data_IF_849824579473
#
_entry.id   IF_849824579473
#
_cell.length_a   1.000
_cell.length_b   1.000
_cell.length_c   1.000
_cell.angle_alpha   90.00
_cell.angle_beta   90.00
_cell.angle_gamma   90.00
#
_symmetry.space_group_name_H-M   'P 1'
#
loop_
_entity.id
_entity.type
_entity.pdbx_description
1 polymer ?
#
# COMPACT_ATOMS: atom_id res chain seq x y z
N UNK A 1 9.12 0.02 -12.71
CA UNK A 1 10.01 0.01 -11.37
C UNK A 1 9.59 -0.70 -10.06
N UNK A 2 10.31 -1.61 -9.67
CA UNK A 2 9.81 -1.99 -8.01
C UNK A 2 10.46 -1.59 -7.00
N UNK A 3 9.55 -0.91 -6.05
CA UNK A 3 10.00 -0.46 -4.60
C UNK A 3 9.79 -1.68 -3.51
N UNK A 4 10.74 -1.99 -2.51
CA UNK A 4 10.61 -2.78 -1.75
C UNK A 4 10.75 -2.34 -0.39
N UNK A 5 9.71 -2.23 0.30
CA UNK A 5 9.74 -1.90 1.67
C UNK A 5 10.32 -2.73 2.95
N UNK A 6 11.05 -2.29 3.60
CA UNK A 6 11.44 -3.02 4.69
C UNK A 6 11.49 -2.28 6.08
N UNK A 7 11.29 -3.30 7.07
CA UNK A 7 11.36 -2.17 8.56
C UNK A 7 11.64 -3.13 9.58
N UNK A 8 12.69 -2.18 10.30
CA UNK A 8 13.70 -2.90 11.78
C UNK A 8 13.69 -1.61 12.60
N UNK A 9 14.03 -1.32 14.30
CA UNK A 9 14.65 -0.92 14.62
C UNK A 9 16.40 -0.73 14.70
N UNK A 10 16.77 -1.72 14.41
CA UNK A 10 18.34 -2.11 14.25
C UNK A 10 18.59 -1.07 12.76
N UNK A 11 19.64 -0.14 12.76
CA UNK A 11 20.16 0.91 11.78
C UNK A 11 21.25 -0.12 11.12
N UNK A 12 21.81 -0.73 11.57
CA UNK A 12 22.88 -1.54 10.63
C UNK A 12 22.27 -2.87 10.03
N UNK A 13 21.05 -3.66 10.32
CA UNK A 13 20.39 -4.38 9.94
C UNK A 13 19.61 -3.74 8.68
N UNK A 14 19.29 -2.67 8.65
CA UNK A 14 18.61 -2.24 7.94
C UNK A 14 19.23 -1.78 6.85
N UNK A 15 20.44 -1.37 7.18
CA UNK A 15 21.57 -0.78 6.56
C UNK A 15 22.19 -1.82 4.94
N UNK A 16 22.39 -2.73 5.96
CA UNK A 16 22.77 -4.12 5.15
C UNK A 16 22.00 -4.78 4.19
N UNK A 17 20.49 -5.17 4.92
CA UNK A 17 18.99 -5.72 3.76
C UNK A 17 18.82 -4.58 2.62
N UNK A 18 18.97 -3.29 2.99
CA UNK A 18 18.96 -2.19 1.74
C UNK A 18 19.99 -2.49 0.56
N UNK A 19 21.39 -2.62 1.61
CA UNK A 19 22.67 -2.53 0.46
C UNK A 19 22.15 -4.02 -0.26
N UNK A 20 21.94 -4.98 0.16
CA UNK A 20 21.10 -6.20 -0.66
C UNK A 20 20.30 -5.96 -1.52
N UNK A 21 19.42 -5.29 -1.26
CA UNK A 21 17.74 -4.81 -2.29
C UNK A 21 18.37 -3.46 -3.51
N UNK A 22 19.23 -3.01 -3.07
CA UNK A 22 19.65 -1.46 -4.20
C UNK A 22 20.72 -2.58 -5.15
N UNK A 23 21.89 -3.35 -4.77
CA UNK A 23 22.70 -3.52 -5.57
C UNK A 23 22.49 -5.20 -5.85
N UNK A 24 22.66 -5.83 -4.58
CA UNK A 24 21.89 -7.27 -5.51
C UNK A 24 20.47 -7.81 -6.47
N UNK A 25 19.69 -7.09 -5.72
CA UNK A 25 18.32 -7.31 -6.50
C UNK A 25 17.98 -6.37 -7.02
N UNK A 26 18.98 -5.30 -7.71
CA UNK A 26 18.67 -3.73 -8.49
C UNK A 26 17.20 -3.40 -8.44
N UNK A 27 16.61 -3.22 -7.00
CA UNK A 27 15.23 -2.74 -6.98
C UNK A 27 15.49 -1.19 -7.34
N UNK A 28 14.13 -0.82 -7.26
CA UNK A 28 14.31 0.91 -8.12
C UNK A 28 14.19 1.99 -6.64
N UNK A 29 13.60 1.68 -5.82
CA UNK A 29 13.51 2.14 -4.54
C UNK A 29 13.41 1.20 -3.73
N UNK A 30 14.50 1.77 -2.20
CA UNK A 30 14.01 1.39 -1.03
C UNK A 30 12.71 2.26 -0.24
N UNK A 31 11.82 1.61 0.61
CA UNK A 31 11.11 2.39 1.44
C UNK A 31 11.03 1.44 2.71
N UNK A 32 11.08 2.41 3.59
CA UNK A 32 11.44 2.24 5.25
C UNK A 32 9.79 2.59 5.55
N UNK A 33 9.45 1.57 6.31
CA UNK A 33 8.39 1.61 7.25
C UNK A 33 7.69 1.96 8.71
N UNK A 34 7.98 3.22 8.97
CA UNK A 34 7.40 3.87 10.37
C UNK A 34 6.15 4.20 10.52
N UNK A 35 5.36 3.33 9.85
CA UNK A 35 3.66 3.57 10.09
C UNK A 35 2.90 2.42 10.23
N UNK A 36 3.31 1.02 10.07
CA UNK A 36 2.73 -0.08 10.54
C UNK A 36 2.84 0.04 12.32
N UNK A 37 1.14 0.10 12.75
CA UNK A 37 0.80 -0.04 14.14
C UNK A 37 0.38 -1.52 14.74
N UNK A 38 0.75 -2.56 13.82
CA UNK A 38 0.43 -4.03 14.48
C UNK A 38 1.87 -4.40 15.55
N UNK A 39 0.85 -4.65 17.13
CA UNK A 39 1.54 -5.03 17.90
C UNK A 39 3.22 -5.87 18.21
N UNK A 40 2.64 -6.50 16.75
CA UNK A 40 4.11 -7.52 16.48
C UNK A 40 5.23 -6.84 16.35
N UNK A 41 4.99 -5.55 15.08
CA UNK A 41 5.91 -4.41 14.77
C UNK A 41 6.37 -3.46 16.04
N UNK A 42 5.19 -2.85 16.57
CA UNK A 42 5.27 -1.78 17.66
C UNK A 42 5.77 -2.42 19.22
N UNK A 43 4.85 -3.14 19.69
CA UNK A 43 5.30 -3.66 21.37
C UNK A 43 6.77 -4.67 21.24
N UNK A 44 6.42 -5.89 20.43
CA UNK A 44 7.45 -6.76 20.72
C UNK A 44 9.15 -6.08 19.54
N UNK A 45 8.93 -5.67 18.20
CA UNK A 45 10.13 -5.14 17.64
C UNK A 45 10.48 -3.81 17.59
N UNK A 46 10.11 -2.71 18.40
CA UNK A 46 10.09 -1.54 18.61
C UNK A 46 10.23 -0.94 17.65
N UNK A 47 9.31 -0.87 16.01
CA UNK A 47 9.77 -0.84 15.12
C UNK A 47 8.13 -0.16 14.32
N UNK A 48 8.19 0.61 12.96
CA UNK A 48 7.25 0.97 12.34
C UNK A 48 6.88 1.85 13.00
N UNK A 49 5.60 2.37 13.75
CA UNK A 49 4.81 3.70 14.24
C UNK A 49 5.37 3.77 15.69
N UNK A 50 6.08 2.84 16.57
CA UNK A 50 6.74 2.86 17.57
C UNK A 50 7.87 4.00 17.41
N UNK A 51 8.63 3.91 15.76
CA UNK A 51 9.83 4.87 16.09
C UNK A 51 9.01 6.59 15.58
N UNK A 52 7.97 6.60 15.66
CA UNK A 52 7.65 7.85 15.36
C UNK A 52 7.35 8.83 16.65
N UNK A 53 7.58 8.31 17.94
CA UNK A 53 8.23 8.41 19.01
C UNK A 53 9.73 8.75 19.13
N UNK A 54 10.22 8.05 18.38
CA UNK A 54 12.08 8.37 18.41
C UNK A 54 12.41 9.35 17.13
N UNK A 55 12.02 10.33 17.15
CA UNK A 55 12.48 11.01 15.62
C UNK A 55 13.89 10.83 15.38
N UNK A 56 15.12 11.00 16.35
CA UNK A 56 16.37 11.04 16.42
C UNK A 56 16.92 10.03 15.60
N UNK A 57 15.92 8.69 16.30
CA UNK A 57 16.28 7.20 15.74
C UNK A 57 16.13 6.78 14.64
N UNK A 58 14.52 7.68 13.99
CA UNK A 58 14.71 7.29 12.83
C UNK A 58 15.45 8.08 11.65
N UNK A 59 15.74 9.41 12.25
CA UNK A 59 17.10 10.04 11.27
C UNK A 59 18.27 9.07 11.34
N UNK A 60 18.85 8.59 11.82
CA UNK A 60 19.65 7.69 11.76
C UNK A 60 19.63 6.73 11.24
N UNK A 61 18.45 5.71 11.15
CA UNK A 61 17.97 5.02 10.60
C UNK A 61 17.95 5.17 9.07
N UNK A 62 17.32 6.01 8.72
CA UNK A 62 17.49 6.79 7.05
C UNK A 62 18.97 7.01 6.80
N UNK A 63 19.17 7.56 7.79
CA UNK A 63 21.02 8.67 6.65
C UNK A 63 21.79 7.02 6.28
N UNK A 64 22.10 6.06 7.67
CA UNK A 64 22.69 4.61 7.07
C UNK A 64 21.95 4.17 5.68
N UNK A 65 20.65 3.88 5.75
CA UNK A 65 19.83 3.08 4.95
C UNK A 65 20.27 3.60 3.50
N UNK A 66 20.23 5.34 3.39
CA UNK A 66 20.52 6.14 2.07
C UNK A 66 22.11 5.97 1.56
N UNK A 67 22.82 5.99 2.55
CA UNK A 67 24.36 5.71 2.31
C UNK A 67 24.61 4.76 2.12
N UNK A 68 23.80 3.03 2.27
CA UNK A 68 23.76 1.98 1.86
C UNK A 68 23.21 1.75 0.47
N UNK A 69 22.02 2.70 0.34
CA UNK A 69 21.65 2.30 -1.12
C UNK A 69 21.89 2.84 -2.51
N UNK A 70 22.76 4.31 -1.80
CA UNK A 70 23.17 5.08 -2.86
C UNK A 70 23.40 4.43 -4.20
N UNK A 71 23.55 4.79 -5.36
CA UNK A 71 21.84 6.19 -5.63
C UNK A 71 21.27 5.39 -6.10
N UNK A 72 20.30 4.30 -5.61
CA UNK A 72 19.39 4.11 -5.53
C UNK A 72 18.56 4.88 -4.27
N UNK A 73 17.53 4.94 -5.00
CA UNK A 73 16.80 6.36 -3.93
C UNK A 73 15.68 5.47 -2.92
N UNK A 74 15.98 6.29 -1.40
CA UNK A 74 15.24 5.96 -0.34
C UNK A 74 13.88 6.50 -0.16
N UNK A 75 13.02 5.75 0.67
CA UNK A 75 11.49 6.89 0.86
C UNK A 75 10.97 6.36 2.14
N UNK A 76 10.14 6.98 2.90
CA UNK A 76 10.07 6.59 3.94
C UNK A 76 8.41 6.78 4.05
N UNK A 77 7.48 5.70 5.09
CA UNK A 77 6.36 5.76 4.94
C UNK A 77 5.74 6.05 6.38
N UNK A 78 5.08 6.93 7.18
CA UNK A 78 4.77 7.39 8.19
C UNK A 78 3.19 7.64 8.38
N UNK A 79 2.93 7.82 9.30
CA UNK A 79 1.50 8.29 10.04
C UNK A 79 1.52 9.79 10.80
N UNK A 80 0.65 10.36 11.25
CA UNK A 80 0.24 11.43 11.64
C UNK A 80 0.69 11.75 13.26
N UNK A 81 1.04 10.13 13.96
CA UNK A 81 2.10 9.98 15.41
C UNK A 81 1.18 9.14 15.70
N UNK A 82 1.56 8.49 17.05
CA UNK A 82 0.83 7.10 18.41
C UNK A 82 -0.21 7.52 18.39
N UNK A 83 -0.63 8.54 19.00
CA UNK A 83 -2.01 8.96 18.95
C UNK A 83 -2.47 10.39 18.74
N UNK A 84 -3.83 10.39 18.99
CA UNK A 84 -4.14 12.00 18.44
C UNK A 84 -3.58 13.14 19.57
N UNK A 85 -3.47 12.66 20.85
CA UNK A 85 -2.48 13.57 21.51
C UNK A 85 -1.22 13.51 21.36
N UNK A 86 -0.52 12.92 20.69
CA UNK A 86 1.01 12.84 20.14
C UNK A 86 1.56 13.01 18.97
N UNK A 87 0.84 13.67 17.99
CA UNK A 87 0.63 14.06 16.40
C UNK A 87 2.10 14.87 15.96
N UNK A 88 3.50 14.23 15.61
CA UNK A 88 4.52 14.98 15.98
C UNK A 88 4.88 15.01 14.10
N UNK A 89 3.52 14.85 13.20
CA UNK A 89 4.72 14.49 12.00
C UNK A 89 5.07 15.63 11.25
N UNK A 90 4.61 16.89 11.67
CA UNK A 90 5.77 17.86 11.10
C UNK A 90 6.65 17.59 11.60
N UNK A 91 7.58 17.28 12.69
CA UNK A 91 8.97 17.29 12.87
C UNK A 91 9.78 16.18 12.18
N UNK A 92 8.52 14.88 12.63
CA UNK A 92 8.93 13.69 11.54
C UNK A 92 9.41 13.79 10.29
N UNK A 93 8.64 14.70 9.35
CA UNK A 93 9.02 14.94 8.12
C UNK A 93 9.94 15.56 8.40
N UNK A 94 10.25 16.62 8.83
CA UNK A 94 11.57 17.54 8.54
C UNK A 94 13.08 16.41 9.01
N UNK A 95 12.72 15.69 9.76
CA UNK A 95 13.48 14.57 9.95
C UNK A 95 14.02 14.23 9.30
N UNK A 96 13.23 13.08 8.79
CA UNK A 96 12.81 12.20 7.05
C UNK A 96 13.45 13.02 5.80
N UNK A 97 13.35 13.95 5.68
CA UNK A 97 14.16 15.37 4.49
C UNK A 97 15.54 15.49 5.05
N UNK A 98 15.67 15.70 6.36
CA UNK A 98 16.94 16.16 6.56
C UNK A 98 18.23 14.76 6.86
N UNK A 99 17.53 13.73 6.69
CA UNK A 99 18.11 12.44 6.90
C UNK A 99 18.67 11.93 5.23
N UNK A 100 17.78 12.56 4.48
CA UNK A 100 18.27 12.72 2.87
C UNK A 100 17.37 11.24 2.00
N UNK A 101 16.08 10.93 2.95
CA UNK A 101 15.15 10.27 2.27
C UNK A 101 14.50 11.19 1.04
N UNK A 102 14.23 10.74 -0.33
CA UNK A 102 13.73 10.76 -1.52
C UNK A 102 12.41 11.24 -1.68
N UNK A 103 11.34 10.73 -0.68
CA UNK A 103 9.86 10.80 -0.46
C UNK A 103 9.63 10.69 0.65
N UNK A 104 8.58 10.93 0.46
CA UNK A 104 7.89 11.31 2.56
C UNK A 104 6.34 10.70 1.69
N UNK A 105 5.87 9.55 2.82
CA UNK A 105 4.65 9.08 2.50
C UNK A 105 3.79 9.25 3.27
N UNK A 106 2.46 9.64 3.86
CA UNK A 106 1.67 9.93 5.03
C UNK A 106 0.33 9.64 5.01
N UNK A 107 0.13 8.51 5.82
CA UNK A 107 -1.22 8.26 6.35
C UNK A 107 -1.84 8.99 6.76
N UNK A 108 -3.22 9.79 6.44
CA UNK A 108 -3.58 10.54 7.46
C UNK A 108 -4.30 9.91 8.69
N UNK A 109 -3.86 9.08 9.23
CA UNK A 109 -4.27 8.54 10.79
C UNK A 109 -3.01 8.76 11.50
N UNK A 110 -3.26 8.55 12.66
CA UNK A 110 -2.47 7.99 13.70
C UNK A 110 -2.10 6.24 14.08
N UNK A 111 -1.20 5.81 14.68
CA UNK A 111 -1.06 4.19 15.05
C UNK A 111 -2.31 3.77 15.77
N UNK A 112 -2.73 4.86 16.65
CA UNK A 112 -3.72 3.95 17.57
C UNK A 112 -5.05 4.28 16.95
N UNK A 113 -5.51 4.99 15.80
CA UNK A 113 -6.58 4.74 14.77
C UNK A 113 -6.23 3.62 14.19
N UNK A 114 -5.29 3.11 13.91
CA UNK A 114 -5.32 1.74 12.95
C UNK A 114 -6.18 1.98 11.30
N UNK A 115 -6.87 1.84 11.29
CA UNK A 115 -8.01 1.96 10.09
C UNK A 115 -9.33 2.25 10.27
N UNK A 116 -9.48 3.29 11.69
CA UNK A 116 -11.09 3.47 12.01
C UNK A 116 -11.21 5.17 11.88
N UNK A 117 -12.28 5.31 11.57
CA UNK A 117 -12.75 6.94 11.54
C UNK A 117 -11.86 7.00 9.45
N UNK A 118 -11.86 8.32 9.41
CA UNK A 118 -11.49 8.95 8.59
C UNK A 118 -9.96 9.65 8.24
N UNK A 119 -8.76 9.66 7.00
CA UNK A 119 -7.66 9.68 7.22
C UNK A 119 -7.82 11.27 6.92
N UNK A 120 -6.84 11.87 7.72
CA UNK A 120 -6.87 13.63 8.08
C UNK A 120 -6.27 14.28 6.95
N UNK A 121 -6.96 14.53 6.08
CA UNK A 121 -6.14 15.02 4.14
C UNK A 121 -5.45 16.76 4.89
N UNK A 122 -6.00 17.03 5.76
CA UNK A 122 -5.42 18.47 6.08
C UNK A 122 -4.15 18.43 6.81
N UNK A 123 -4.21 17.05 7.63
CA UNK A 123 -2.95 17.41 8.56
C UNK A 123 -1.95 16.83 7.34
N UNK A 124 -1.67 16.24 6.71
CA UNK A 124 -0.97 15.61 5.32
C UNK A 124 -0.89 16.99 4.74
N UNK A 125 -1.81 17.42 4.02
CA UNK A 125 -1.44 19.04 3.28
C UNK A 125 -0.58 20.29 4.69
N UNK A 126 -0.76 20.18 5.51
CA UNK A 126 -0.47 20.49 6.76
C UNK A 126 1.30 20.50 6.15
N UNK A 127 1.93 19.32 6.03
CA UNK A 127 3.47 18.78 6.04
C UNK A 127 4.11 19.98 4.68
N UNK A 128 3.04 19.88 3.76
CA UNK A 128 3.65 20.50 2.44
C UNK A 128 4.81 22.10 2.71
N UNK A 129 4.51 22.81 3.43
CA UNK A 129 5.31 24.28 3.65
C UNK A 129 6.37 23.93 4.75
N UNK A 130 6.75 22.70 5.47
CA UNK A 130 7.78 22.54 5.94
C UNK A 130 8.82 21.31 5.21
N UNK A 131 8.84 21.08 3.55
CA UNK A 131 9.45 20.36 2.81
C UNK A 131 9.79 21.22 2.05
N UNK A 132 11.34 20.88 1.79
CA UNK A 132 11.92 21.56 0.93
C UNK A 132 12.37 21.23 -0.35
N UNK A 133 12.50 19.77 -0.41
CA UNK A 133 13.35 19.15 -1.58
C UNK A 133 12.30 17.90 -2.13
N UNK A 134 12.24 17.08 -1.26
CA UNK A 134 10.90 15.99 -1.14
C UNK A 134 9.61 16.17 -1.58
N UNK A 135 9.44 15.32 -2.49
CA UNK A 135 7.58 15.01 -2.97
C UNK A 135 7.06 14.48 -1.85
N UNK A 136 6.14 15.34 -1.49
CA UNK A 136 4.91 14.65 0.13
C UNK A 136 4.03 13.84 -0.65
N UNK A 137 3.88 12.73 -0.36
CA UNK A 137 2.70 11.54 -1.14
C UNK A 137 1.44 11.50 0.08
N UNK A 138 0.13 11.50 -0.35
CA UNK A 138 -0.58 11.78 0.76
C UNK A 138 -1.40 10.41 0.75
N UNK A 139 -1.87 9.50 1.64
CA UNK A 139 -1.89 7.99 1.63
C UNK A 139 -3.34 8.17 2.82
N UNK A 140 -4.47 7.10 1.96
CA UNK A 140 -5.35 7.07 3.10
C UNK A 140 -6.87 7.35 2.41
N UNK A 141 -8.14 6.01 2.42
CA UNK A 141 -9.53 6.47 1.79
C UNK A 141 -9.79 6.68 0.31
N UNK A 142 -8.74 6.19 -0.16
CA UNK A 142 -8.46 6.54 -1.72
C UNK A 142 -9.07 5.15 -2.57
N UNK A 143 -10.32 5.40 -2.87
CA UNK A 143 -10.82 4.52 -2.79
C UNK A 143 -11.67 4.31 -4.19
N UNK A 144 -11.52 5.53 -5.29
CA UNK A 144 -12.22 5.77 -6.43
C UNK A 144 -11.28 6.80 -7.17
N UNK A 145 -10.71 6.69 -8.45
CA UNK A 145 -10.49 7.80 -9.68
C UNK A 145 -11.20 9.08 -8.77
N UNK A 146 -12.53 9.53 -8.72
CA UNK A 146 -13.08 10.42 -8.28
C UNK A 146 -12.30 11.46 -6.97
N UNK A 147 -11.87 10.35 -5.88
CA UNK A 147 -11.02 10.69 -4.87
C UNK A 147 -9.58 11.11 -4.57
N UNK A 148 -8.86 10.53 -5.79
CA UNK A 148 -7.93 10.58 -6.34
C UNK A 148 -7.84 12.37 -7.19
N UNK A 149 -8.97 12.77 -7.78
CA UNK A 149 -8.55 14.03 -8.46
C UNK A 149 -8.73 14.80 -7.09
N UNK A 150 -10.17 14.85 -6.06
CA UNK A 150 -10.40 15.59 -5.14
C UNK A 150 -9.18 15.59 -4.13
N UNK A 151 -8.42 14.50 -4.14
CA UNK A 151 -6.96 14.81 -3.10
C UNK A 151 -6.17 15.62 -3.90
N UNK A 152 -5.92 15.67 -5.32
CA UNK A 152 -4.92 16.76 -5.73
C UNK A 152 -5.82 18.04 -5.37
N UNK A 153 -7.24 18.42 -6.06
CA UNK A 153 -7.45 19.45 -5.93
C UNK A 153 -7.44 20.00 -5.04
N UNK A 154 -7.76 19.67 -3.54
CA UNK A 154 -8.11 20.01 -2.19
C UNK A 154 -6.86 20.10 -1.32
N UNK A 155 -5.91 19.43 -1.39
CA UNK A 155 -4.76 19.17 -0.76
C UNK A 155 -3.37 19.27 -1.36
N UNK A 156 -2.30 20.14 -0.65
CA UNK A 156 -1.25 20.32 -1.45
C UNK A 156 -0.20 19.15 -1.22
N UNK A 157 -0.13 18.35 -1.95
CA UNK A 157 0.38 16.86 -2.15
C UNK A 157 1.06 16.52 -3.56
N UNK A 158 2.18 16.15 -3.62
CA UNK A 158 2.56 15.84 -4.84
C UNK A 158 2.10 14.73 -5.63
N UNK A 159 1.69 13.94 -4.71
CA UNK A 159 1.24 12.27 -5.57
C UNK A 159 0.47 12.09 -4.09
N UNK A 160 -0.16 11.09 -4.71
CA UNK A 160 -1.10 10.02 -3.29
C UNK A 160 -0.89 8.62 -3.81
N UNK A 161 -0.77 7.53 -2.58
CA UNK A 161 -0.73 6.48 -2.80
C UNK A 161 -2.36 5.83 -2.46
N UNK A 162 -2.47 5.14 -3.25
CA UNK A 162 -3.53 3.97 -3.28
C UNK A 162 -3.27 2.65 -2.49
N UNK A 163 -4.14 2.10 -1.87
CA UNK A 163 -3.92 0.56 -0.46
C UNK A 163 -4.75 0.11 -0.95
N UNK A 164 -5.59 0.14 -0.16
CA UNK A 164 -6.51 -1.48 0.76
C UNK A 164 -7.57 -1.58 -0.73
N UNK A 165 -7.56 -0.34 -1.24
CA UNK A 165 -8.64 0.24 -2.19
C UNK A 165 -8.41 -0.63 -3.95
N UNK A 166 -7.40 -1.09 -4.04
CA UNK A 166 -6.66 -1.30 -5.27
C UNK A 166 -6.92 -3.20 -5.24
N UNK A 167 -7.21 -3.86 -4.05
CA UNK A 167 -6.69 -5.15 -4.15
C UNK A 167 -8.58 -5.18 -4.51
N UNK A 168 -8.32 -6.54 -5.31
CA UNK A 168 -9.53 -7.29 -6.44
C UNK A 168 -10.09 -5.57 -6.92
N UNK A 169 -9.13 -4.78 -7.57
CA UNK A 169 -9.61 -4.10 -8.15
C UNK A 169 -8.69 -3.23 -8.87
N UNK A 170 -7.44 -3.63 -9.58
CA UNK A 170 -6.33 -3.25 -9.93
C UNK A 170 -6.67 -1.96 -11.35
N UNK A 171 -7.73 -2.40 -11.76
CA UNK A 171 -8.37 -0.79 -12.99
C UNK A 171 -8.58 0.24 -12.30
N UNK A 172 -8.75 0.57 -10.74
CA UNK A 172 -8.40 1.73 -10.08
C UNK A 172 -6.94 2.73 -10.57
N UNK A 173 -6.26 2.10 -10.61
CA UNK A 173 -5.08 2.63 -11.37
C UNK A 173 -5.27 3.19 -12.76
N UNK A 174 -5.90 2.89 -13.58
CA UNK A 174 -6.12 3.12 -15.13
C UNK A 174 -7.21 4.36 -14.92
N UNK A 175 -8.26 3.97 -14.44
CA UNK A 175 -9.27 5.31 -13.98
C UNK A 175 -8.83 6.12 -13.26
N UNK A 176 -8.19 6.57 -11.86
CA UNK A 176 -7.58 7.49 -11.28
C UNK A 176 -6.18 8.45 -12.74
N UNK A 177 -5.93 7.74 -13.30
CA UNK A 177 -4.63 8.24 -13.95
C UNK A 177 -5.95 8.68 -15.40
N UNK A 178 -6.44 8.50 -16.02
CA UNK A 178 -7.54 8.97 -16.81
C UNK A 178 -7.91 10.34 -16.47
N UNK A 179 -8.60 9.84 -15.08
CA UNK A 179 -9.19 11.10 -14.44
C UNK A 179 -8.45 12.51 -14.40
N UNK A 180 -6.80 11.96 -13.59
CA UNK A 180 -6.19 13.16 -13.48
C UNK A 180 -5.93 14.05 -15.11
N UNK A 181 -5.59 13.36 -16.26
CA UNK A 181 -5.27 13.57 -17.37
C UNK A 181 -6.82 14.67 -18.07
N UNK A 182 -7.57 14.70 -17.69
CA UNK A 182 -9.05 15.27 -17.36
C UNK A 182 -9.83 14.27 -18.90
N UNK A 183 -9.55 12.98 -19.01
CA UNK A 183 -10.26 12.04 -19.95
C UNK A 183 -11.25 11.27 -19.48
N UNK A 184 -12.26 10.78 -20.19
CA UNK A 184 -13.13 9.81 -20.23
C UNK A 184 -12.55 8.81 -18.67
N UNK A 185 -13.19 8.82 -18.02
CA UNK A 185 -12.92 7.49 -17.29
C UNK A 185 -13.48 6.34 -17.19
N UNK A 186 -13.01 5.34 -17.68
CA UNK A 186 -13.31 3.79 -18.10
C UNK A 186 -14.37 3.54 -17.06
N UNK A 187 -15.51 2.96 -17.63
CA UNK A 187 -16.38 1.88 -16.17
C UNK A 187 -15.37 0.95 -15.73
N UNK A 188 -15.97 0.40 -14.65
CA UNK A 188 -15.47 -0.71 -14.36
C UNK A 188 -15.63 -2.03 -14.97
N UNK A 189 -14.50 -2.95 -15.28
CA UNK A 189 -14.89 -3.95 -16.12
C UNK A 189 -16.11 -4.93 -15.98
N UNK A 190 -16.24 -5.66 -17.19
CA UNK A 190 -17.54 -6.55 -16.41
C UNK A 190 -17.40 -7.33 -15.74
N UNK A 191 -18.42 -8.12 -15.38
CA UNK A 191 -17.88 -9.77 -14.57
C UNK A 191 -17.25 -10.21 -14.75
N UNK A 192 -17.44 -10.86 -16.41
CA UNK A 192 -16.32 -11.50 -17.27
C UNK A 192 -14.96 -11.22 -16.90
N UNK A 193 -14.95 -9.88 -17.13
CA UNK A 193 -13.76 -9.77 -17.37
C UNK A 193 -12.73 -9.49 -15.73
N UNK A 194 -13.41 -8.99 -15.19
CA UNK A 194 -13.10 -9.12 -13.35
C UNK A 194 -12.88 -10.47 -13.05
N UNK A 195 -13.67 -11.75 -13.82
CA UNK A 195 -13.27 -12.79 -13.30
C UNK A 195 -11.79 -13.24 -14.18
N UNK A 196 -11.85 -12.61 -15.45
CA UNK A 196 -10.35 -12.92 -15.95
C UNK A 196 -9.14 -12.61 -15.39
N UNK A 197 -9.38 -11.48 -14.93
CA UNK A 197 -8.10 -10.25 -14.21
C UNK A 197 -7.89 -11.25 -12.97
N UNK A 198 -9.25 -11.95 -12.07
CA UNK A 198 -8.60 -12.34 -10.76
C UNK A 198 -8.05 -14.53 -10.89
N UNK A 199 -8.50 -15.03 -12.43
CA UNK A 199 -7.97 -16.01 -12.62
C UNK A 199 -6.51 -15.96 -13.29
N UNK A 200 -6.17 -15.19 -13.42
CA UNK A 200 -5.10 -14.37 -14.63
C UNK A 200 -4.11 -14.40 -13.05
N UNK A 201 -4.39 -13.56 -12.21
CA UNK A 201 -3.63 -13.41 -10.53
C UNK A 201 -3.58 -14.78 -10.15
N UNK A 202 -4.54 -15.55 -10.39
CA UNK A 202 -4.64 -17.05 -9.61
C UNK A 202 -3.35 -17.86 -10.40
N UNK A 203 -3.51 -18.01 -11.51
CA UNK A 203 -1.98 -18.71 -13.01
C UNK A 203 -0.87 -17.84 -11.91
N UNK A 204 -0.83 -16.64 -12.10
CA UNK A 204 0.69 -16.21 -11.72
C UNK A 204 0.82 -16.46 -10.18
N UNK A 205 0.04 -16.51 -9.37
CA UNK A 205 0.50 -16.67 -8.02
C UNK A 205 0.51 -18.38 -8.13
N UNK A 206 0.03 -19.08 -8.49
CA UNK A 206 0.32 -20.49 -8.70
C UNK A 206 1.47 -20.78 -9.15
N UNK A 207 1.95 -20.03 -10.38
CA UNK A 207 3.26 -20.68 -11.03
C UNK A 207 4.54 -20.18 -10.18
N UNK A 208 4.42 -18.96 -9.46
CA UNK A 208 5.18 -18.28 -8.32
C UNK A 208 5.25 -19.10 -7.35
N UNK A 209 4.66 -19.78 -6.70
CA UNK A 209 4.47 -20.48 -5.90
C UNK A 209 4.09 -22.20 -5.03
N UNK A 210 3.71 -22.71 -6.14
CA UNK A 210 2.91 -23.93 -6.96
C UNK A 210 1.82 -23.99 -6.29
N UNK A 211 0.86 -24.90 -6.72
CA UNK A 211 -0.44 -24.98 -6.73
C UNK A 211 -1.12 -24.98 -5.00
N UNK A 212 -0.41 -25.12 -4.09
CA UNK A 212 -1.18 -25.78 -2.58
C UNK A 212 -0.93 -24.65 -2.28
N UNK A 213 0.24 -23.47 -1.68
CA UNK A 213 0.43 -22.67 -1.43
C UNK A 213 0.19 -21.06 -1.72
N UNK A 214 0.35 -21.74 -3.47
CA UNK A 214 -0.62 -20.48 -4.48
C UNK A 214 -1.73 -20.58 -3.88
N UNK A 215 -2.97 -21.68 -4.35
CA UNK A 215 -4.31 -21.40 -4.17
C UNK A 215 -4.45 -21.37 -2.86
N UNK A 216 -3.75 -21.10 -1.48
CA UNK A 216 -4.26 -20.60 0.09
C UNK A 216 -3.90 -19.31 -0.01
N UNK A 217 -2.97 -18.73 -0.63
CA UNK A 217 -2.51 -17.26 -0.64
C UNK A 217 -3.56 -16.66 -1.09
N UNK A 218 -3.89 -17.14 -2.44
CA UNK A 218 -4.92 -16.51 -3.19
C UNK A 218 -6.57 -16.51 -2.75
N UNK A 219 -6.88 -17.41 -1.68
CA UNK A 219 -7.86 -16.92 -0.66
C UNK A 219 -8.41 -15.42 -0.39
N UNK A 220 -7.13 -15.04 0.30
CA UNK A 220 -7.65 -13.84 0.60
C UNK A 220 -7.46 -12.96 -0.40
N UNK A 221 -6.73 -12.57 -1.33
CA UNK A 221 -6.85 -11.76 -2.70
C UNK A 221 -8.33 -12.13 -3.68
N UNK A 222 -8.67 -13.42 -3.52
CA UNK A 222 -10.10 -13.83 -4.14
C UNK A 222 -11.29 -13.06 -3.10
N UNK A 223 -11.19 -12.99 -2.01
CA UNK A 223 -12.14 -12.18 -1.36
C UNK A 223 -12.10 -11.19 -1.59
N UNK A 224 -11.55 -9.97 -2.09
CA UNK A 224 -11.60 -8.53 -2.12
C UNK A 224 -11.70 -8.60 -3.67
N UNK A 225 -11.82 -9.53 -4.60
CA UNK A 225 -12.43 -9.31 -5.80
C UNK A 225 -14.05 -9.58 -6.11
N UNK A 226 -14.57 -10.24 -4.94
CA UNK A 226 -16.17 -10.25 -4.89
C UNK A 226 -16.73 -8.93 -3.87
N UNK A 227 -15.48 -8.35 -3.25
CA UNK A 227 -16.06 -6.95 -2.10
C UNK A 227 -17.45 -6.29 -3.55
N UNK A 228 -18.21 -6.26 -2.82
CA UNK A 228 -19.67 -4.87 -2.93
C UNK A 228 -20.36 -6.13 -3.94
N UNK A 229 -20.36 -6.57 -4.41
CA UNK A 229 -20.82 -7.54 -5.23
C UNK A 229 -22.17 -8.44 -4.50
N UNK A 230 -23.46 -8.92 -4.97
CA UNK A 230 -24.01 -9.60 -5.02
C UNK A 230 -23.74 -11.11 -4.64
N UNK A 231 -24.03 -11.78 -3.35
CA UNK A 231 -23.30 -13.24 -2.70
C UNK A 231 -22.29 -13.28 -2.78
N UNK A 232 -21.31 -11.89 -2.16
CA UNK A 232 -19.70 -12.00 -1.87
C UNK A 232 -19.68 -12.48 -0.31
N UNK A 233 -20.74 -12.71 0.37
CA UNK A 233 -20.38 -13.41 1.54
C UNK A 233 -20.66 -14.92 1.14
N UNK A 234 -21.09 -15.16 0.58
CA UNK A 234 -21.04 -16.74 0.30
C UNK A 234 -19.85 -16.95 -0.28
N UNK A 235 -19.62 -16.57 -1.68
CA UNK A 235 -18.19 -16.63 -2.21
C UNK A 235 -17.16 -16.93 -1.17
N UNK A 236 -17.16 -15.83 -0.21
CA UNK A 236 -15.82 -15.88 0.90
C UNK A 236 -15.72 -16.63 1.50
N UNK A 237 -17.26 -17.52 2.04
CA UNK A 237 -17.06 -18.54 2.80
C UNK A 237 -16.69 -19.36 2.42
N UNK A 238 -16.99 -19.54 0.53
CA UNK A 238 -16.32 -21.11 -0.15
C UNK A 238 -14.63 -20.81 -0.46
N UNK A 239 -14.41 -19.97 -1.08
CA UNK A 239 -13.20 -19.74 -1.41
C UNK A 239 -11.85 -19.37 -0.24
N UNK A 240 -12.64 -19.02 0.85
CA UNK A 240 -11.78 -19.42 1.98
C UNK A 240 -11.16 -21.14 2.87
N UNK A 241 -11.73 -21.74 2.20
CA UNK A 241 -11.65 -23.37 2.57
C UNK A 241 -11.13 -23.98 1.07
N UNK A 242 -10.81 -23.29 0.14
CA UNK A 242 -10.57 -24.31 -1.46
C UNK A 242 -9.09 -24.07 -1.05
N UNK A 243 -8.86 -25.69 -1.28
CA UNK A 243 -7.02 -26.59 -0.68
C UNK A 243 -7.02 -26.90 -2.23
N UNK A 244 -7.66 -26.60 -3.28
CA UNK A 244 -6.83 -27.31 -4.90
C UNK A 244 -7.26 -26.07 -6.21
N UNK A 245 -6.47 -26.42 -6.95
CA UNK A 245 -7.06 -25.45 -8.32
C UNK A 245 -8.40 -26.02 -8.69
N UNK A 246 -8.78 -26.97 -8.50
CA UNK A 246 -9.92 -27.52 -8.96
C UNK A 246 -11.45 -27.03 -8.43
N UNK A 247 -10.91 -26.77 -6.71
CA UNK A 247 -11.74 -26.25 -5.81
C UNK A 247 -11.99 -24.95 -6.12
N UNK A 248 -10.87 -24.17 -6.41
CA UNK A 248 -10.73 -22.88 -6.99
C UNK A 248 -11.74 -22.60 -7.97
N UNK A 249 -11.43 -22.84 -8.73
CA UNK A 249 -11.68 -22.77 -10.38
C UNK A 249 -13.87 -22.87 -9.91
N UNK A 250 -13.99 -23.75 -9.27
CA UNK A 250 -15.39 -24.11 -8.94
C UNK A 250 -16.38 -23.03 -8.37
N UNK A 251 -15.42 -22.69 -7.33
CA UNK A 251 -16.15 -21.88 -6.18
C UNK A 251 -16.02 -20.09 -7.42
N UNK A 252 -14.80 -20.01 -7.89
CA UNK A 252 -15.01 -18.90 -9.08
C UNK A 252 -16.04 -19.08 -10.47
N UNK A 253 -16.28 -19.92 -10.67
CA UNK A 253 -17.30 -20.11 -11.92
C UNK A 253 -18.50 -20.38 -11.71
N UNK A 254 -18.84 -20.30 -10.21
CA UNK A 254 -20.32 -20.25 -9.56
C UNK A 254 -21.06 -19.07 -9.31
N UNK A 255 -19.59 -18.03 -8.62
CA UNK A 255 -19.59 -16.76 -8.38
C UNK A 255 -19.90 -16.14 -9.04
N UNK A 256 -19.11 -15.72 -10.19
CA UNK A 256 -18.84 -15.10 -11.88
C UNK A 256 -19.67 -16.07 -12.70
N UNK A 257 -20.86 -16.40 -13.13
CA UNK A 257 -21.59 -17.25 -14.20
C UNK A 257 -21.05 -16.37 -15.34
N UNK A 258 -20.78 -17.16 -16.77
CA UNK A 258 -20.70 -16.77 -17.53
C UNK A 258 -21.81 -15.90 -17.93
N UNK A 259 -22.00 -14.70 -18.26
CA UNK A 259 -22.87 -14.32 -19.54
C UNK A 259 -23.23 -15.10 -20.60
N UNK A 260 -24.56 -15.24 -20.17
CA UNK A 260 -25.72 -15.83 -21.21
C UNK A 260 -26.18 -14.91 -22.32
N UNK A 261 -24.81 -15.18 -23.24
CA UNK A 261 -25.18 -14.53 -24.73
C UNK A 261 -26.53 -14.13 -24.70
N UNK A 262 -26.99 -12.88 -24.84
CA UNK A 262 -28.17 -12.62 -25.22
C UNK A 262 -28.12 -12.61 -26.44
N UNK A 263 -29.01 -13.68 -26.75
CA UNK A 263 -29.69 -14.38 -27.90
C UNK A 263 -30.37 -14.00 -28.44
#
# INVERSE_FOLDING_TARGET
PLAVQIWDNDEKAMAEVARQLAHGYKVSIVDINFGCPVKRVTERAKSGSYLLSEPDKMGKIIEKVVNACAPVPVTAKIRLGCTRDQMNFIDVAQTVEAAGAAALTVHGRTAQDMFRGTADWDRISDIKPYLNSIPLIGNGDLDSAAAVVAAFQNYDVDGVMIARACLGRPWLFSQAAAALRGEVVPPDPSLEEQKACMLEHYRKVVDRFGEKRGTVLMRKYACCYAQGKHGARHFRTHVAKVESPKEFYNVVDEFFPRSLEAV
#
